data_IF_709747528808
#
_entry.id   IF_709747528808
#
_cell.length_a   1.000
_cell.length_b   1.000
_cell.length_c   1.000
_cell.angle_alpha   90.00
_cell.angle_beta   90.00
_cell.angle_gamma   90.00
#
_symmetry.space_group_name_H-M   'P 1'
#
loop_
_entity.id
_entity.type
_entity.pdbx_description
1 polymer ?
#
# COMPACT_ATOMS: atom_id res chain seq x y z
N UNK A 1 -32.35 -27.78 6.65
CA UNK A 1 -32.38 -27.01 5.54
C UNK A 1 -31.13 -27.21 4.87
N UNK A 2 -30.69 -27.74 3.69
CA UNK A 2 -29.10 -27.92 2.47
C UNK A 2 -29.16 -26.38 2.22
N UNK A 3 -27.72 -26.03 2.93
CA UNK A 3 -26.85 -25.33 2.47
C UNK A 3 -26.62 -25.90 0.97
N UNK A 4 -26.77 -25.09 0.19
CA UNK A 4 -26.17 -25.41 -1.59
C UNK A 4 -24.40 -24.79 -1.27
N UNK A 5 -23.83 -25.83 -1.26
CA UNK A 5 -22.71 -25.57 -1.14
C UNK A 5 -21.96 -25.30 -2.58
N UNK A 6 -22.44 -23.96 -2.84
CA UNK A 6 -22.04 -23.04 -3.98
C UNK A 6 -20.98 -21.91 -3.12
N UNK A 7 -20.02 -21.35 -3.89
CA UNK A 7 -19.42 -20.42 -3.42
C UNK A 7 -20.66 -18.83 -3.85
N UNK A 8 -20.47 -17.89 -2.79
CA UNK A 8 -20.90 -16.71 -2.76
C UNK A 8 -20.91 -15.90 -4.46
N UNK A 9 -19.85 -16.36 -4.77
CA UNK A 9 -19.48 -15.59 -6.00
C UNK A 9 -20.79 -16.56 -7.30
N UNK A 10 -20.48 -18.08 -6.78
CA UNK A 10 -21.13 -18.43 -8.05
C UNK A 10 -22.52 -18.93 -7.97
N UNK A 11 -23.31 -18.28 -6.63
CA UNK A 11 -24.52 -17.82 -6.59
C UNK A 11 -24.87 -16.52 -7.01
N UNK A 12 -24.26 -15.74 -6.89
CA UNK A 12 -24.37 -14.12 -7.45
C UNK A 12 -24.28 -13.75 -9.00
N UNK A 13 -22.98 -14.97 -9.45
CA UNK A 13 -23.44 -15.04 -11.16
C UNK A 13 -24.48 -15.62 -11.45
N UNK A 14 -24.90 -16.64 -11.16
CA UNK A 14 -25.96 -16.94 -11.52
C UNK A 14 -27.56 -16.48 -11.40
N UNK A 15 -27.54 -15.61 -10.16
CA UNK A 15 -29.11 -15.01 -9.78
C UNK A 15 -29.08 -13.67 -10.91
N UNK A 16 -27.70 -13.75 -11.77
CA UNK A 16 -27.54 -12.71 -13.35
C UNK A 16 -27.58 -14.04 -14.57
N UNK A 17 -27.92 -14.83 -14.32
CA UNK A 17 -27.38 -16.05 -15.61
C UNK A 17 -26.54 -15.89 -16.54
N UNK A 18 -24.79 -15.31 -15.65
CA UNK A 18 -23.99 -15.76 -15.70
C UNK A 18 -23.04 -16.95 -15.43
N UNK A 19 -22.53 -17.96 -16.02
CA UNK A 19 -21.82 -19.02 -15.52
C UNK A 19 -19.99 -18.14 -15.25
N UNK A 20 -19.60 -17.64 -13.90
CA UNK A 20 -18.49 -16.97 -14.31
C UNK A 20 -17.34 -17.67 -14.64
N UNK A 21 -17.49 -19.06 -14.64
CA UNK A 21 -16.59 -20.06 -15.21
C UNK A 21 -16.90 -20.12 -16.65
N UNK A 22 -17.35 -19.87 -17.19
CA UNK A 22 -17.90 -19.44 -18.67
C UNK A 22 -17.98 -17.97 -19.52
N UNK A 23 -17.83 -16.90 -18.11
CA UNK A 23 -17.91 -15.39 -18.57
C UNK A 23 -17.32 -15.27 -20.02
N UNK A 24 -17.89 -14.82 -20.60
CA UNK A 24 -17.06 -14.09 -22.12
C UNK A 24 -16.16 -13.47 -21.96
N UNK A 25 -15.64 -12.77 -21.11
CA UNK A 25 -15.04 -11.53 -20.75
C UNK A 25 -13.68 -11.97 -20.79
N UNK A 26 -12.84 -13.08 -21.32
CA UNK A 26 -11.84 -13.07 -22.15
C UNK A 26 -11.74 -12.93 -23.49
N UNK A 27 -13.62 -13.27 -23.92
CA UNK A 27 -13.27 -12.31 -25.91
C UNK A 27 -13.59 -11.48 -25.66
N UNK A 28 -14.39 -10.29 -24.79
CA UNK A 28 -14.65 -8.63 -24.60
C UNK A 28 -13.67 -8.09 -24.65
N UNK A 29 -12.54 -9.11 -23.42
CA UNK A 29 -11.52 -8.19 -22.95
C UNK A 29 -10.17 -8.47 -23.17
N UNK A 30 -9.66 -8.91 -24.50
CA UNK A 30 -8.63 -9.63 -24.76
C UNK A 30 -7.30 -9.08 -24.00
N UNK A 31 -7.43 -7.77 -24.54
CA UNK A 31 -5.77 -7.04 -24.02
C UNK A 31 -5.92 -6.95 -22.37
N UNK A 32 -7.13 -6.97 -21.73
CA UNK A 32 -6.84 -7.08 -20.01
C UNK A 32 -6.76 -8.30 -19.07
N UNK A 33 -7.67 -9.44 -19.77
CA UNK A 33 -7.04 -10.54 -19.48
C UNK A 33 -6.24 -10.97 -19.71
N UNK A 34 -5.11 -10.86 -20.46
CA UNK A 34 -3.62 -11.44 -21.25
C UNK A 34 -2.54 -11.30 -20.41
N UNK A 35 -1.98 -12.14 -20.23
CA UNK A 35 -0.46 -12.12 -18.69
C UNK A 35 0.39 -10.69 -19.27
N UNK A 36 0.83 -10.20 -18.41
CA UNK A 36 1.60 -8.90 -18.07
C UNK A 36 2.89 -9.12 -17.28
N UNK A 37 3.40 -8.76 -17.99
CA UNK A 37 5.29 -8.84 -17.44
C UNK A 37 5.39 -7.34 -16.47
N UNK A 38 5.73 -7.44 -15.31
CA UNK A 38 6.05 -6.54 -14.38
C UNK A 38 7.41 -7.08 -13.85
N UNK A 39 8.47 -6.26 -14.50
CA UNK A 39 9.80 -6.72 -13.98
C UNK A 39 9.79 -7.84 -13.98
N UNK A 40 10.55 -8.93 -12.85
CA UNK A 40 10.61 -10.13 -12.73
C UNK A 40 9.60 -11.28 -12.66
N UNK A 41 8.22 -10.64 -12.63
CA UNK A 41 6.71 -11.30 -12.20
C UNK A 41 6.12 -11.30 -13.25
N UNK A 42 5.77 -12.21 -13.16
CA UNK A 42 4.84 -12.42 -14.91
C UNK A 42 3.14 -12.18 -13.55
N UNK A 43 2.03 -11.11 -14.24
CA UNK A 43 0.77 -11.19 -13.84
C UNK A 43 -0.12 -12.08 -14.68
N UNK A 44 -0.99 -12.97 -13.87
CA UNK A 44 -1.45 -13.61 -15.15
C UNK A 44 -3.14 -12.75 -15.61
N UNK A 45 -3.00 -11.31 -15.56
CA UNK A 45 -4.04 -10.13 -16.09
C UNK A 45 -3.85 -9.04 -15.79
N UNK A 46 -3.73 -8.53 -16.21
CA UNK A 46 -3.95 -7.14 -15.87
C UNK A 46 -5.13 -5.89 -15.28
N UNK A 47 -5.53 -6.93 -14.11
CA UNK A 47 -6.38 -6.45 -13.38
C UNK A 47 -6.06 -6.49 -11.83
N UNK A 48 -5.57 -4.96 -11.63
CA UNK A 48 -4.63 -4.56 -10.39
C UNK A 48 -5.96 -3.96 -9.58
N UNK A 49 -5.38 -4.11 -8.32
CA UNK A 49 -6.11 -3.70 -6.64
C UNK A 49 -5.17 -2.24 -6.29
N UNK A 50 -5.36 -1.37 -6.59
CA UNK A 50 -5.00 -0.22 -6.31
C UNK A 50 -4.66 -0.30 -4.78
N UNK A 51 -3.81 0.39 -4.44
CA UNK A 51 -3.14 0.63 -2.81
C UNK A 51 -4.61 1.45 -2.03
N UNK A 52 -5.29 1.05 -1.15
CA UNK A 52 -6.15 1.77 -0.24
C UNK A 52 -6.00 1.03 1.10
N UNK A 53 -6.28 2.48 1.71
CA UNK A 53 -6.36 2.24 3.31
C UNK A 53 -7.95 1.89 3.75
N UNK A 54 -8.15 0.67 4.58
CA UNK A 54 -9.24 0.12 5.42
C UNK A 54 -9.34 1.48 6.55
N UNK A 55 -8.62 1.55 7.29
CA UNK A 55 -8.88 1.65 8.95
C UNK A 55 -8.79 0.49 9.90
N UNK A 56 -8.46 -0.60 9.41
CA UNK A 56 -8.50 -1.84 9.88
C UNK A 56 -7.45 -2.43 10.78
N UNK A 57 -6.41 -1.68 10.92
CA UNK A 57 -5.28 -1.83 11.52
C UNK A 57 -5.56 -1.26 13.02
N UNK A 58 -5.24 -1.87 14.33
CA UNK A 58 -4.81 -2.02 15.49
C UNK A 58 -3.21 -0.44 15.41
N UNK A 59 -3.47 0.35 15.83
CA UNK A 59 -2.16 1.02 15.40
C UNK A 59 -0.65 0.86 15.03
N UNK A 60 -1.51 0.97 13.63
CA UNK A 60 -0.26 0.40 12.37
C UNK A 60 -0.28 -1.23 12.69
N UNK A 61 -0.79 -1.96 13.25
CA UNK A 61 -0.60 -3.26 13.94
C UNK A 61 -1.91 -3.99 12.44
N UNK A 62 -1.31 -4.96 11.78
CA UNK A 62 -2.69 -5.72 10.73
C UNK A 62 -3.72 -6.50 11.83
N UNK A 63 -4.28 -6.44 11.33
CA UNK A 63 -5.85 -7.47 12.26
C UNK A 63 -5.83 -9.24 10.87
N UNK A 64 -6.25 -9.92 11.26
CA UNK A 64 -6.89 -10.68 10.42
C UNK A 64 -7.86 -10.62 9.37
N UNK A 65 -8.62 -9.90 9.74
CA UNK A 65 -9.98 -9.23 8.95
C UNK A 65 -9.39 -8.56 7.85
N UNK A 66 -8.21 -7.55 8.23
CA UNK A 66 -7.64 -7.30 6.94
C UNK A 66 -6.79 -8.35 6.11
N UNK A 67 -5.86 -9.13 6.36
CA UNK A 67 -5.71 -10.05 5.32
C UNK A 67 -6.87 -10.81 4.60
N UNK A 68 -7.71 -11.21 5.51
CA UNK A 68 -8.87 -11.73 4.93
C UNK A 68 -9.71 -11.22 3.40
N UNK A 69 -10.01 -9.70 4.21
CA UNK A 69 -10.55 -9.17 2.84
C UNK A 69 -9.60 -8.74 2.12
N UNK A 70 -8.26 -8.56 2.05
CA UNK A 70 -7.30 -8.54 0.60
C UNK A 70 -6.94 -10.13 0.30
N UNK A 71 -6.72 -10.97 0.68
CA UNK A 71 -7.02 -12.51 -0.03
C UNK A 71 -7.93 -13.07 -0.46
N UNK A 72 -9.52 -12.04 -0.29
CA UNK A 72 -10.65 -12.67 -0.93
C UNK A 72 -10.21 -12.07 -2.57
N UNK A 73 -9.43 -10.56 -2.55
CA UNK A 73 -9.27 -10.04 -3.73
C UNK A 73 -8.43 -10.97 -4.56
N UNK A 74 -7.33 -11.55 -4.20
CA UNK A 74 -6.60 -12.66 -5.15
C UNK A 74 -7.60 -13.83 -5.29
N UNK A 75 -8.19 -13.83 -4.51
CA UNK A 75 -9.06 -14.94 -4.78
C UNK A 75 -10.17 -14.64 -5.72
N UNK A 76 -10.43 -13.47 -5.84
CA UNK A 76 -11.49 -13.16 -7.00
C UNK A 76 -10.66 -12.81 -8.73
N UNK A 77 -9.31 -13.52 -8.73
CA UNK A 77 -9.44 -13.00 -9.90
C UNK A 77 -7.95 -11.86 -10.28
N UNK A 78 -7.84 -11.19 -9.56
CA UNK A 78 -6.47 -10.36 -9.54
C UNK A 78 -5.15 -10.67 -9.83
N UNK A 79 -4.64 -9.97 -10.74
CA UNK A 79 -3.09 -10.23 -11.20
C UNK A 79 -1.89 -9.29 -10.50
N UNK A 80 -2.51 -8.40 -10.07
CA UNK A 80 -1.67 -7.65 -9.45
C UNK A 80 -2.42 -6.82 -7.71
N UNK A 81 -2.24 -7.38 -6.67
CA UNK A 81 -2.65 -6.82 -5.48
C UNK A 81 -1.23 -5.76 -4.64
N UNK A 82 -1.70 -4.41 -5.11
CA UNK A 82 -0.84 -3.13 -4.03
C UNK A 82 -1.63 -3.22 -2.87
N UNK A 83 -1.40 -3.81 -2.19
CA UNK A 83 -1.78 -3.36 -0.52
C UNK A 83 -0.96 -2.15 0.58
N UNK A 84 -2.38 -1.76 1.23
CA UNK A 84 -2.05 -0.57 1.72
C UNK A 84 -1.77 0.59 1.16
N UNK A 85 -3.14 1.28 2.12
CA UNK A 85 -3.10 2.79 1.72
C UNK A 85 -2.08 3.44 2.47
N UNK A 86 -0.89 3.92 2.30
CA UNK A 86 0.10 4.66 2.40
C UNK A 86 0.82 4.03 3.61
N UNK A 87 1.36 2.58 3.36
CA UNK A 87 1.93 1.99 5.13
C UNK A 87 3.30 2.92 5.06
N UNK A 88 3.39 2.78 6.56
CA UNK A 88 4.59 3.21 7.32
C UNK A 88 5.67 2.84 7.23
N UNK A 89 7.00 3.46 6.61
CA UNK A 89 8.03 3.16 6.41
C UNK A 89 9.11 3.34 7.70
N UNK A 90 8.19 4.36 8.96
CA UNK A 90 8.96 4.80 9.74
C UNK A 90 8.54 4.79 11.33
N UNK A 91 9.14 4.58 12.12
CA UNK A 91 8.15 4.81 13.68
C UNK A 91 7.80 6.16 13.77
N UNK A 92 9.15 7.56 13.63
CA UNK A 92 8.05 8.46 13.81
C UNK A 92 7.31 9.29 12.76
N UNK A 93 7.11 8.95 11.65
CA UNK A 93 5.97 8.65 11.00
C UNK A 93 4.30 8.28 11.35
N UNK A 94 4.23 7.75 12.18
CA UNK A 94 3.31 6.86 13.10
C UNK A 94 2.52 6.15 11.93
N UNK A 95 1.75 5.25 12.86
CA UNK A 95 0.36 4.78 11.97
C UNK A 95 -0.80 5.53 12.28
N UNK A 96 -1.17 6.80 11.53
CA UNK A 96 -2.00 7.96 12.00
C UNK A 96 -2.90 7.43 11.02
N UNK A 97 -4.42 7.58 10.86
CA UNK A 97 -5.17 7.29 10.30
C UNK A 97 -5.09 5.93 9.60
N UNK A 98 -4.87 4.69 10.49
CA UNK A 98 -5.08 3.31 10.11
C UNK A 98 -4.00 3.25 9.31
N UNK A 99 -2.69 3.47 9.47
CA UNK A 99 -1.90 2.92 8.36
C UNK A 99 -0.90 1.95 8.73
N UNK A 100 -1.17 0.79 8.44
CA UNK A 100 -0.07 -0.42 8.45
C UNK A 100 1.38 0.04 8.69
N UNK A 101 1.81 -0.54 9.38
CA UNK A 101 3.36 -0.10 9.99
C UNK A 101 4.06 -1.32 9.40
N UNK A 102 4.85 -1.08 8.44
CA UNK A 102 6.23 -1.48 7.63
C UNK A 102 7.12 -2.01 8.46
N UNK A 103 7.88 -0.96 9.93
CA UNK A 103 8.75 -0.89 10.65
C UNK A 103 8.88 -1.86 11.52
N UNK A 104 7.53 -2.85 11.55
CA UNK A 104 6.99 -3.38 13.14
C UNK A 104 7.23 -4.56 12.83
N UNK A 105 8.54 -5.10 13.36
CA UNK A 105 8.49 -6.93 13.40
C UNK A 105 6.93 -7.73 13.72
N UNK A 106 6.07 -6.92 14.69
CA UNK A 106 4.82 -7.58 15.06
C UNK A 106 3.90 -7.95 14.06
N UNK A 107 4.25 -7.13 12.88
CA UNK A 107 3.54 -7.30 11.61
C UNK A 107 3.71 -8.31 10.79
N UNK A 108 5.22 -8.92 10.81
CA UNK A 108 5.59 -10.32 9.73
C UNK A 108 4.61 -11.38 9.63
N UNK A 109 4.45 -11.77 10.86
CA UNK A 109 3.41 -13.17 10.99
C UNK A 109 2.35 -12.85 10.17
N UNK A 110 1.55 -11.63 10.01
CA UNK A 110 0.13 -11.44 8.79
C UNK A 110 0.70 -10.98 7.61
N UNK A 111 1.55 -10.27 7.74
CA UNK A 111 2.21 -10.11 6.10
C UNK A 111 2.94 -11.38 5.53
N UNK A 112 3.53 -12.24 5.78
CA UNK A 112 3.53 -13.99 5.32
C UNK A 112 2.35 -14.53 5.21
N UNK A 113 1.59 -14.27 6.04
CA UNK A 113 0.43 -15.25 6.14
C UNK A 113 -0.36 -14.35 4.47
N UNK A 114 -0.58 -13.31 4.39
CA UNK A 114 -1.14 -12.00 3.27
C UNK A 114 -0.60 -13.08 1.92
N UNK A 115 0.82 -12.48 2.26
CA UNK A 115 1.78 -13.27 0.91
C UNK A 115 1.70 -14.59 -0.01
N UNK A 116 1.52 -15.20 1.48
CA UNK A 116 1.06 -16.61 0.77
C UNK A 116 -0.33 -16.87 0.39
N UNK A 117 -0.79 -16.54 0.85
CA UNK A 117 -2.94 -16.07 0.96
C UNK A 117 -2.83 -15.69 -0.82
N UNK A 118 -2.30 -14.48 -0.91
CA UNK A 118 -2.49 -13.85 -2.62
C UNK A 118 -1.43 -14.76 -3.49
N UNK A 119 -0.56 -15.53 -3.12
CA UNK A 119 0.20 -16.70 -4.23
C UNK A 119 -0.27 -17.81 -4.31
N UNK A 120 -1.36 -18.81 -2.75
CA UNK A 120 -2.46 -19.49 -3.56
C UNK A 120 -3.29 -19.31 -4.51
N UNK A 121 -3.31 -18.07 -4.80
CA UNK A 121 -4.72 -17.98 -5.74
C UNK A 121 -3.49 -17.21 -6.74
N UNK A 122 -2.52 -17.14 -7.38
CA UNK A 122 -1.46 -17.30 -8.74
C UNK A 122 -1.62 -15.35 -8.49
N UNK A 123 -1.71 -14.58 -7.78
CA UNK A 123 -1.78 -13.21 -7.82
C UNK A 123 -0.08 -12.49 -7.52
N UNK A 124 0.14 -11.64 -7.80
CA UNK A 124 1.63 -10.95 -7.47
C UNK A 124 1.20 -9.52 -5.95
N UNK A 125 2.16 -9.45 -5.21
CA UNK A 125 1.67 -8.91 -3.92
C UNK A 125 2.75 -7.97 -3.88
N UNK A 126 2.55 -6.68 -3.95
CA UNK A 126 3.22 -5.46 -3.35
C UNK A 126 3.14 -4.33 -2.25
N UNK A 127 3.78 -3.82 -1.62
CA UNK A 127 3.03 -2.85 -0.41
C UNK A 127 3.39 -1.49 -1.08
N UNK A 128 2.57 -0.55 -0.87
CA UNK A 128 2.56 0.59 -0.84
C UNK A 128 3.19 1.03 0.23
N UNK A 129 4.38 1.59 0.31
CA UNK A 129 5.21 2.40 1.11
C UNK A 129 5.73 3.62 1.29
N UNK A 130 5.41 4.13 2.41
CA UNK A 130 5.32 5.89 2.12
C UNK A 130 5.81 6.28 3.89
N UNK A 131 6.26 7.61 3.40
CA UNK A 131 6.38 8.29 4.83
C UNK A 131 5.75 9.67 4.72
N UNK A 132 4.69 10.18 5.84
CA UNK A 132 3.58 10.96 6.00
C UNK A 132 4.32 12.81 5.63
N UNK A 133 5.24 12.77 5.96
CA UNK A 133 6.41 14.16 5.97
C UNK A 133 5.29 14.85 6.89
N UNK A 134 5.55 15.91 6.42
CA UNK A 134 4.05 17.31 7.08
C UNK A 134 3.08 17.03 7.54
N UNK A 135 2.42 15.57 6.72
CA UNK A 135 0.93 15.13 6.67
C UNK A 135 0.91 14.67 7.85
N UNK A 136 1.68 14.48 8.93
CA UNK A 136 1.59 13.98 9.54
C UNK A 136 1.05 14.48 11.49
N UNK A 137 0.60 13.85 12.41
CA UNK A 137 0.14 15.16 13.16
C UNK A 137 1.14 14.53 14.91
N UNK A 138 1.96 15.55 15.10
CA UNK A 138 2.79 15.52 16.12
C UNK A 138 1.86 15.16 17.57
N UNK A 139 0.43 15.23 17.29
CA UNK A 139 -0.59 14.86 18.75
C UNK A 139 -0.51 13.62 18.98
N UNK A 140 -0.51 12.62 18.01
CA UNK A 140 -0.65 11.44 17.27
C UNK A 140 1.02 10.59 17.83
N UNK A 141 1.76 11.01 17.67
CA UNK A 141 3.61 10.42 17.05
C UNK A 141 3.93 10.96 18.56
N UNK A 142 3.65 11.73 19.07
CA UNK A 142 4.72 12.62 20.03
C UNK A 142 6.35 13.01 19.91
N UNK A 143 6.16 12.96 18.67
CA UNK A 143 7.82 13.40 17.94
C UNK A 143 6.99 14.61 16.65
N UNK A 144 8.07 15.31 16.98
CA UNK A 144 7.82 16.57 15.28
C UNK A 144 7.81 15.93 14.19
N UNK A 145 6.99 16.58 13.43
CA UNK A 145 6.73 16.30 11.79
C UNK A 145 8.31 16.64 11.28
N UNK A 146 8.21 15.54 10.16
CA UNK A 146 9.60 15.92 9.21
C UNK A 146 8.99 16.62 8.21
N UNK A 147 10.02 17.31 7.60
CA UNK A 147 9.72 17.43 6.12
C UNK A 147 11.06 18.42 5.38
N UNK A 148 11.27 18.84 3.97
CA UNK A 148 12.25 18.86 3.26
C UNK A 148 12.74 20.57 3.95
N UNK A 149 11.00 21.03 4.55
CA UNK A 149 11.12 22.33 4.71
C UNK A 149 10.17 23.02 6.06
N UNK A 150 10.03 23.72 6.68
CA UNK A 150 9.48 24.21 7.69
C UNK A 150 8.20 25.05 7.09
N UNK A 151 7.45 24.59 5.89
CA UNK A 151 6.02 24.41 5.41
C UNK A 151 5.08 24.09 5.85
N UNK A 152 4.27 24.26 6.77
CA UNK A 152 2.83 23.72 7.25
C UNK A 152 2.02 23.15 6.43
N UNK A 153 1.65 21.90 5.96
CA UNK A 153 0.40 21.93 5.78
C UNK A 153 -1.04 22.69 6.08
N UNK A 154 -1.91 22.86 4.72
CA UNK A 154 -2.86 23.89 4.75
C UNK A 154 -3.75 23.59 5.96
N UNK A 155 -4.14 22.39 6.07
CA UNK A 155 -5.40 21.77 7.04
C UNK A 155 -4.46 21.39 8.25
N UNK A 156 -3.62 20.90 8.95
CA UNK A 156 -2.67 21.33 10.15
C UNK A 156 -2.12 21.84 10.56
N UNK A 157 -1.84 22.83 9.99
CA UNK A 157 -0.94 24.12 9.86
C UNK A 157 0.62 23.76 11.14
N UNK A 158 0.68 22.35 11.70
CA UNK A 158 1.65 22.04 12.00
C UNK A 158 3.22 22.64 11.36
N UNK A 159 4.23 22.95 12.12
CA UNK A 159 5.12 23.73 11.74
C UNK A 159 6.18 22.39 11.91
N UNK A 160 6.76 21.58 10.32
CA UNK A 160 7.58 20.36 10.63
C UNK A 160 9.13 20.85 11.25
N UNK A 161 9.64 19.82 11.37
CA UNK A 161 11.09 20.33 11.47
C UNK A 161 11.85 20.07 9.98
N UNK A 162 12.86 20.69 9.66
CA UNK A 162 13.46 20.92 8.38
C UNK A 162 14.82 19.63 8.56
N UNK A 163 14.38 18.64 7.33
CA UNK A 163 15.29 17.32 7.46
C UNK A 163 16.59 17.90 6.95
N UNK A 164 17.40 17.53 7.92
CA UNK A 164 18.85 17.37 7.65
C UNK A 164 19.48 16.49 6.69
N UNK A 165 20.54 16.65 6.03
CA UNK A 165 20.79 15.36 4.88
C UNK A 165 20.77 13.87 5.49
N UNK A 166 21.37 13.93 6.73
CA UNK A 166 21.57 12.18 7.60
C UNK A 166 20.33 12.02 7.77
N UNK A 167 19.46 12.75 8.23
CA UNK A 167 17.85 12.13 8.73
C UNK A 167 17.16 11.55 7.09
N UNK A 168 17.51 12.42 6.29
CA UNK A 168 17.16 11.81 5.27
C UNK A 168 17.83 10.60 4.82
N UNK A 169 19.34 10.68 5.08
CA UNK A 169 19.84 9.38 4.94
C UNK A 169 19.06 8.03 6.03
N UNK A 170 18.49 8.54 7.03
CA UNK A 170 17.78 7.63 7.94
C UNK A 170 16.68 7.25 7.56
N UNK A 171 15.41 7.90 6.95
CA UNK A 171 14.78 8.06 6.03
C UNK A 171 14.54 6.87 4.87
N UNK A 172 15.86 7.23 4.04
CA UNK A 172 16.55 5.98 2.89
C UNK A 172 16.26 4.51 3.21
N UNK A 173 17.23 4.94 4.33
CA UNK A 173 17.73 3.39 5.31
C UNK A 173 16.45 2.34 5.67
N UNK A 174 15.33 3.27 6.32
CA UNK A 174 13.72 3.09 6.52
C UNK A 174 12.75 2.38 5.67
N UNK A 175 13.09 2.98 4.17
CA UNK A 175 12.43 2.22 3.05
C UNK A 175 13.11 0.97 2.12
N UNK A 176 14.38 0.79 2.96
CA UNK A 176 15.47 -0.14 2.12
C UNK A 176 14.65 -1.28 3.57
N UNK A 177 14.68 -0.90 4.73
CA UNK A 177 14.69 -1.50 5.76
C UNK A 177 13.20 -2.45 5.59
N UNK A 178 12.42 -2.09 5.11
CA UNK A 178 11.13 -2.33 5.04
C UNK A 178 10.89 -2.75 4.24
N UNK A 179 11.61 -2.50 2.50
CA UNK A 179 11.62 -3.83 1.35
C UNK A 179 12.06 -5.13 1.77
N UNK A 180 13.66 -4.92 2.60
CA UNK A 180 13.87 -6.15 3.21
C UNK A 180 12.99 -6.59 3.75
N UNK A 181 12.39 -6.42 4.93
CA UNK A 181 11.29 -7.39 5.64
C UNK A 181 10.10 -7.98 5.08
N UNK A 182 9.66 -6.92 3.90
CA UNK A 182 8.44 -7.43 3.09
C UNK A 182 9.05 -8.94 2.17
N UNK A 183 10.35 -8.52 1.47
CA UNK A 183 11.07 -9.51 1.33
C UNK A 183 11.30 -11.10 2.18
N UNK A 184 11.43 -10.61 3.03
CA UNK A 184 12.10 -11.80 4.01
C UNK A 184 10.31 -12.36 4.32
N UNK A 185 9.30 -11.90 4.29
CA UNK A 185 7.59 -12.23 4.23
C UNK A 185 7.02 -12.93 3.45
N UNK A 186 7.79 -12.40 2.25
CA UNK A 186 7.81 -13.19 0.79
C UNK A 186 6.90 -12.19 -0.15
N UNK A 187 7.12 -11.17 -0.06
CA UNK A 187 6.26 -10.30 -0.71
C UNK A 187 7.25 -10.13 -2.37
N UNK A 188 6.31 -9.78 -3.09
CA UNK A 188 6.98 -9.54 -4.77
C UNK A 188 7.62 -8.42 -5.03
N UNK A 189 7.21 -7.21 -4.21
CA UNK A 189 8.06 -5.82 -4.21
C UNK A 189 7.63 -4.66 -3.48
N UNK A 190 7.75 -3.42 -3.72
CA UNK A 190 7.77 -2.46 -3.07
C UNK A 190 6.92 -1.27 -4.25
N UNK A 191 5.80 -0.38 -3.98
CA UNK A 191 5.51 1.03 -4.51
C UNK A 191 5.76 1.87 -3.86
N UNK A 192 6.77 2.77 -4.22
CA UNK A 192 7.22 4.01 -3.64
C UNK A 192 5.95 5.10 -3.90
N UNK A 193 5.26 5.21 -2.78
CA UNK A 193 4.43 6.61 -3.03
C UNK A 193 5.56 7.86 -3.32
N UNK A 194 4.92 8.75 -3.90
CA UNK A 194 5.33 9.88 -4.47
C UNK A 194 4.14 10.49 -4.73
N UNK A 195 2.89 10.83 -4.36
CA UNK A 195 1.89 11.45 -5.23
C UNK A 195 0.91 11.44 -3.48
N UNK A 196 -0.08 12.73 -3.35
CA UNK A 196 -0.74 12.74 -2.32
C UNK A 196 -0.19 13.95 -1.15
N UNK A 197 0.65 14.11 -1.12
CA UNK A 197 1.15 15.72 -0.34
C UNK A 197 2.12 14.47 0.64
N UNK A 198 2.56 13.40 0.62
CA UNK A 198 3.57 12.31 1.52
C UNK A 198 5.01 13.20 1.14
N UNK A 199 5.67 12.93 1.68
CA UNK A 199 7.25 12.86 2.06
C UNK A 199 7.91 13.24 0.49
N UNK A 200 8.28 12.25 0.23
CA UNK A 200 9.10 12.43 -1.41
C UNK A 200 8.11 13.66 -2.01
N UNK A 201 6.92 13.70 -2.89
CA UNK A 201 6.39 14.87 -3.37
C UNK A 201 6.90 15.88 -2.84
N UNK A 202 6.54 16.13 -1.49
CA UNK A 202 7.22 16.97 -0.74
C UNK A 202 8.60 17.96 -0.90
N UNK A 203 9.34 16.96 -1.46
CA UNK A 203 10.79 17.44 -2.30
C UNK A 203 10.57 18.15 -3.17
N UNK A 204 9.54 17.88 -4.26
CA UNK A 204 10.17 18.41 -5.55
C UNK A 204 8.30 19.37 -5.71
N UNK A 205 7.36 18.91 -4.60
CA UNK A 205 6.38 19.86 -5.02
C UNK A 205 6.72 21.71 -4.92
N UNK A 206 6.13 22.67 -5.39
CA UNK A 206 6.48 23.84 -5.16
C UNK A 206 6.17 24.42 -4.02
N UNK A 207 4.98 23.91 -3.13
CA UNK A 207 3.74 24.35 -1.89
C UNK A 207 4.93 23.56 -1.00
N UNK A 208 6.26 22.40 -1.34
CA UNK A 208 6.76 21.95 -0.09
C UNK A 208 7.85 22.42 0.16
N UNK A 209 8.33 23.42 -0.88
CA UNK A 209 9.39 24.17 -0.45
C UNK A 209 9.38 25.62 -0.19
N UNK A 210 10.49 26.08 0.29
CA UNK A 210 10.16 27.57 1.33
C UNK A 210 10.63 28.69 -0.32
N UNK A 211 9.71 29.54 -0.25
CA UNK A 211 9.59 30.78 -1.59
C UNK A 211 11.07 31.11 -2.04
N UNK A 212 11.95 30.80 -0.96
CA UNK A 212 13.35 31.37 -1.46
C UNK A 212 14.27 30.19 -2.54
N UNK A 213 14.22 29.56 -2.72
CA UNK A 213 14.62 27.96 -3.57
C UNK A 213 14.21 27.65 -4.78
N UNK A 214 13.29 28.36 -5.28
CA UNK A 214 13.16 27.98 -7.12
C UNK A 214 14.09 28.15 -7.50
N UNK A 215 15.59 27.08 -8.00
CA UNK A 215 16.79 27.10 -8.33
C UNK A 215 16.20 27.27 -9.50
N UNK A 216 16.81 28.39 -10.53
CA UNK A 216 16.35 29.07 -12.08
C UNK A 216 17.10 27.65 -12.52
N UNK A 217 17.05 26.71 -13.08
CA UNK A 217 17.12 26.29 -14.31
C UNK A 217 17.59 27.03 -15.04
#
# INVERSE_FOLDING_TARGET
MAETGLDPIESDCQSVGLNWKECPAVALFPQLTSPFQVGSKQLRNRVTVTAHNLNWDHDGRLTKEYVDYLARRAEGGVGLLICFGAASVHAQAGAIHGRVSLWDPENEPLLTQLAAATHRHGAVIMSQANHVGRRGSSVTTEQPLLAPSQVPEPARREVPHELTVAEIDGIVASFADAAVRLHRCGWDGVEITSFGGQLIEQFWSPGGQPARRRVRQ
#
